data_IF_909854147653
#
_entry.id   IF_909854147653
#
_cell.length_a   1.000
_cell.length_b   1.000
_cell.length_c   1.000
_cell.angle_alpha   90.00
_cell.angle_beta   90.00
_cell.angle_gamma   90.00
#
_symmetry.space_group_name_H-M   'P 1'
#
loop_
_entity.id
_entity.type
_entity.pdbx_description
1 polymer ?
#
# COMPACT_ATOMS: atom_id res chain seq x y z
N UNK A 1 -8.51 11.15 -23.60
CA UNK A 1 -8.32 11.81 -22.53
C UNK A 1 -6.83 12.98 -22.24
N UNK A 2 -7.00 14.02 -21.38
CA UNK A 2 -5.65 14.56 -21.11
C UNK A 2 -5.62 14.86 -19.68
N UNK A 3 -4.54 14.32 -19.10
CA UNK A 3 -3.93 14.84 -17.90
C UNK A 3 -3.49 16.09 -17.42
N UNK A 4 -3.81 16.78 -16.58
CA UNK A 4 -3.16 18.02 -16.06
C UNK A 4 -1.86 17.87 -15.74
N UNK A 5 -0.63 18.36 -15.91
CA UNK A 5 0.59 18.66 -16.04
C UNK A 5 0.57 18.58 -14.04
N UNK A 6 1.45 17.86 -13.54
CA UNK A 6 1.41 18.18 -11.97
C UNK A 6 2.40 17.66 -11.49
N UNK A 7 3.72 18.92 -10.40
CA UNK A 7 4.83 18.33 -9.62
C UNK A 7 5.02 17.12 -8.98
N UNK A 8 6.10 16.68 -8.99
CA UNK A 8 5.77 15.33 -8.30
C UNK A 8 6.99 15.90 -7.31
N UNK A 9 6.61 15.78 -6.36
CA UNK A 9 7.53 15.63 -4.83
C UNK A 9 8.80 14.87 -4.59
N UNK A 10 9.71 15.21 -4.42
CA UNK A 10 11.36 14.49 -4.61
C UNK A 10 11.56 13.17 -4.16
N UNK A 11 10.83 13.04 -2.70
CA UNK A 11 10.13 11.92 -1.81
C UNK A 11 9.16 11.53 -1.82
N UNK A 12 8.75 10.54 -0.69
CA UNK A 12 7.59 9.50 -1.05
C UNK A 12 7.05 10.15 0.70
N UNK A 13 5.51 10.14 -0.01
CA UNK A 13 4.60 10.24 1.49
C UNK A 13 3.77 9.34 2.28
N UNK A 14 4.79 8.21 2.51
CA UNK A 14 3.62 7.39 3.50
C UNK A 14 2.89 8.31 4.37
N UNK A 15 1.38 7.26 4.15
CA UNK A 15 0.39 7.90 5.33
C UNK A 15 1.18 7.16 6.74
N UNK A 16 1.00 8.44 7.76
CA UNK A 16 1.31 8.27 9.25
C UNK A 16 0.33 6.89 9.70
N UNK A 17 0.91 6.06 10.59
CA UNK A 17 0.73 5.36 11.24
C UNK A 17 -0.99 5.49 12.07
N UNK A 18 -1.18 6.73 12.64
CA UNK A 18 -2.23 7.42 13.07
C UNK A 18 -2.84 7.95 12.30
N UNK A 19 -2.64 7.98 11.28
CA UNK A 19 -3.78 8.62 10.42
C UNK A 19 -4.67 7.50 9.74
N UNK A 20 -4.11 6.33 10.15
CA UNK A 20 -5.07 4.97 9.40
C UNK A 20 -6.20 5.22 10.30
N UNK A 21 -7.55 4.81 9.19
CA UNK A 21 -8.83 4.77 10.03
C UNK A 21 -9.47 3.44 9.30
N UNK A 22 -9.90 3.11 10.35
CA UNK A 22 -10.41 1.46 10.17
C UNK A 22 -11.07 1.14 9.14
N UNK A 23 -11.73 0.50 8.97
CA UNK A 23 -12.85 0.32 7.48
C UNK A 23 -11.84 1.54 6.05
N UNK A 24 -11.22 1.82 6.36
CA UNK A 24 -10.82 2.56 4.94
C UNK A 24 -9.98 1.58 4.21
N UNK A 25 -9.63 1.98 2.72
CA UNK A 25 -8.69 1.40 1.84
C UNK A 25 -7.43 2.35 1.47
N UNK A 26 -6.13 1.94 2.00
CA UNK A 26 -4.49 2.03 1.23
C UNK A 26 -4.18 1.13 0.24
N UNK A 27 -3.15 1.77 -0.24
CA UNK A 27 -2.39 1.59 -0.97
C UNK A 27 -1.03 0.65 -0.50
N UNK A 28 -0.63 -0.41 -0.94
CA UNK A 28 0.89 -0.96 -0.67
C UNK A 28 1.43 -0.58 -1.96
N UNK A 29 2.42 -0.15 -1.76
CA UNK A 29 3.20 -0.02 -3.25
C UNK A 29 5.14 -0.46 -2.46
N UNK A 30 4.96 -1.14 -3.72
CA UNK A 30 6.33 -1.90 -3.74
C UNK A 30 6.95 -2.15 -4.73
N UNK A 31 8.59 -2.21 -4.85
CA UNK A 31 9.21 -2.30 -6.18
C UNK A 31 10.04 -3.37 -5.93
N UNK A 32 9.83 -4.23 -7.21
CA UNK A 32 10.64 -5.32 -7.81
C UNK A 32 12.61 -5.44 -8.33
N UNK A 33 12.76 -4.38 -8.41
CA UNK A 33 14.16 -3.64 -8.98
C UNK A 33 14.62 -2.81 -8.07
N UNK A 34 15.81 -2.52 -7.99
CA UNK A 34 16.51 -1.29 -7.26
C UNK A 34 16.15 -0.27 -8.25
N UNK A 35 16.06 -0.22 -9.70
CA UNK A 35 16.08 0.78 -10.25
C UNK A 35 14.28 1.36 -9.87
N UNK A 36 13.93 0.64 -9.55
CA UNK A 36 12.02 1.20 -8.82
C UNK A 36 11.47 1.44 -10.55
N UNK A 37 11.50 0.66 -11.12
CA UNK A 37 10.88 0.30 -12.42
C UNK A 37 9.68 -0.53 -12.62
N UNK A 38 9.80 -1.77 -11.62
CA UNK A 38 8.56 -2.82 -11.41
C UNK A 38 7.89 -2.59 -10.47
N UNK A 39 7.00 -1.71 -10.56
CA UNK A 39 6.15 -1.28 -9.09
C UNK A 39 5.23 -2.46 -9.29
N UNK A 40 4.74 -2.79 -7.91
CA UNK A 40 3.60 -3.59 -7.14
C UNK A 40 2.91 -3.16 -6.27
N UNK A 41 1.75 -2.44 -6.68
CA UNK A 41 0.24 -2.25 -6.10
C UNK A 41 -0.75 -2.84 -5.78
N UNK A 42 -1.12 -3.23 -4.67
CA UNK A 42 -1.70 -3.74 -3.70
C UNK A 42 -2.83 -3.09 -3.27
N UNK A 43 -4.31 -2.38 -3.34
CA UNK A 43 -5.13 -2.19 -2.25
C UNK A 43 -5.47 -3.04 -1.01
N UNK A 44 -5.54 -2.83 0.04
CA UNK A 44 -5.48 -2.79 1.27
C UNK A 44 -6.49 -2.57 2.47
N UNK A 45 -7.26 -3.07 2.81
CA UNK A 45 -8.44 -2.55 3.89
C UNK A 45 -7.75 -2.54 5.09
N UNK A 46 -7.88 -1.22 5.94
CA UNK A 46 -7.30 -1.56 6.91
C UNK A 46 -8.12 -2.38 7.68
N UNK A 47 -7.90 -3.01 8.71
CA UNK A 47 -8.40 -3.57 9.82
C UNK A 47 -8.76 -3.39 10.91
N UNK A 48 -7.34 -2.91 11.71
CA UNK A 48 -7.29 -2.34 12.69
C UNK A 48 -6.18 -2.04 13.37
N UNK A 49 -5.93 -2.03 15.04
CA UNK A 49 -4.72 -2.06 15.41
C UNK A 49 -4.86 -3.11 16.86
N UNK A 50 -3.59 -3.85 16.86
CA UNK A 50 -3.15 -4.50 18.39
C UNK A 50 -4.85 -5.91 18.22
N UNK A 51 -4.70 -6.52 17.40
CA UNK A 51 -5.79 -7.78 17.53
C UNK A 51 -5.36 -8.24 17.97
N UNK A 52 -4.53 -9.02 17.90
CA UNK A 52 -4.14 -10.47 18.97
C UNK A 52 -3.11 -10.08 20.35
N UNK A 53 -3.32 -10.57 21.10
CA UNK A 53 -3.15 -10.78 22.55
C UNK A 53 -1.79 -10.44 22.83
N UNK A 54 -1.41 -9.54 23.29
CA UNK A 54 0.26 -8.65 23.53
C UNK A 54 0.69 -8.04 22.62
N UNK A 55 0.34 -7.66 21.49
CA UNK A 55 0.90 -5.98 20.59
C UNK A 55 0.98 -5.36 21.02
N UNK A 56 1.50 -4.64 20.86
CA UNK A 56 1.93 -3.38 20.92
C UNK A 56 2.69 -2.79 19.21
N UNK A 57 1.88 -1.72 19.43
CA UNK A 57 1.82 -0.75 17.78
C UNK A 57 2.05 -1.62 16.57
N UNK A 58 1.01 -2.92 16.55
CA UNK A 58 1.15 -3.22 15.28
C UNK A 58 -0.23 -2.35 14.40
N UNK A 59 -0.06 -3.31 13.26
CA UNK A 59 -1.29 -2.61 12.16
C UNK A 59 -1.71 -4.12 11.36
N UNK A 60 -3.37 -3.77 11.04
CA UNK A 60 -3.54 -5.10 10.65
C UNK A 60 -4.09 -4.80 8.99
N UNK A 61 -4.00 -5.51 8.04
CA UNK A 61 -4.38 -4.79 7.04
C UNK A 61 -4.85 -6.13 6.07
N UNK A 62 -5.75 -6.46 5.37
CA UNK A 62 -6.57 -7.28 4.71
C UNK A 62 -6.69 -6.80 3.31
N UNK A 63 -6.21 -7.87 2.32
CA UNK A 63 -6.25 -7.62 0.83
C UNK A 63 -7.96 -7.36 0.46
N UNK A 64 -8.12 -6.04 -0.45
CA UNK A 64 -9.30 -5.77 -0.98
C UNK A 64 -10.17 -6.90 -1.28
N UNK A 65 -9.46 -7.50 -2.11
CA UNK A 65 -10.61 -9.11 -2.62
C UNK A 65 -10.91 -9.96 -1.89
N UNK A 66 -10.28 -10.22 -0.77
CA UNK A 66 -11.36 -10.96 0.41
C UNK A 66 -12.24 -10.47 1.20
N UNK A 67 -11.89 -9.33 1.49
CA UNK A 67 -12.37 -8.48 2.19
C UNK A 67 -14.22 -8.18 1.21
N UNK A 68 -14.10 -7.86 0.00
CA UNK A 68 -15.10 -8.37 -0.97
C UNK A 68 -16.34 -8.68 -0.63
N UNK A 69 -15.35 -10.75 -1.05
CA UNK A 69 -15.94 -11.52 -1.05
C UNK A 69 -16.52 -12.15 0.49
N UNK A 70 -16.71 -11.13 1.52
CA UNK A 70 -17.18 -11.32 2.93
C UNK A 70 -16.35 -11.90 3.85
N UNK A 71 -14.83 -12.26 3.88
CA UNK A 71 -13.92 -12.48 4.51
C UNK A 71 -13.82 -11.32 5.44
N UNK A 72 -13.89 -12.02 6.85
CA UNK A 72 -13.25 -10.89 7.94
C UNK A 72 -12.31 -11.64 8.44
N UNK A 73 -11.44 -10.74 9.19
CA UNK A 73 -10.40 -11.04 9.84
C UNK A 73 -10.81 -12.23 11.05
N UNK A 74 -11.91 -12.18 12.12
CA UNK A 74 -12.23 -12.98 13.20
C UNK A 74 -12.71 -14.40 12.42
N UNK A 75 -13.69 -14.61 11.07
CA UNK A 75 -14.38 -15.35 10.97
C UNK A 75 -13.15 -17.01 10.61
N UNK A 76 -14.26 -17.82 10.96
CA UNK A 76 -13.31 -19.05 10.85
C UNK A 76 -12.65 -19.77 9.97
N UNK A 77 -11.45 -20.17 9.85
CA UNK A 77 -10.67 -20.37 8.56
C UNK A 77 -10.11 -19.72 7.79
N UNK A 78 -10.11 -18.41 7.81
CA UNK A 78 -9.66 -17.57 7.45
C UNK A 78 -8.43 -16.95 6.32
N UNK A 79 -7.55 -17.74 7.46
CA UNK A 79 -6.11 -18.39 6.86
C UNK A 79 -5.73 -19.01 5.45
N UNK A 80 -7.07 -19.80 4.78
CA UNK A 80 -6.90 -20.21 3.94
C UNK A 80 -7.34 -19.77 3.21
N UNK A 81 -8.03 -18.12 3.34
CA UNK A 81 -9.78 -17.73 2.18
C UNK A 81 -8.94 -16.28 1.73
N UNK A 82 -7.88 -15.60 2.49
CA UNK A 82 -7.75 -14.38 2.98
C UNK A 82 -5.83 -14.01 2.78
N UNK A 83 -5.51 -12.86 2.41
CA UNK A 83 -4.21 -12.62 2.99
C UNK A 83 -4.11 -11.74 4.11
N UNK A 84 -3.67 -11.70 5.34
CA UNK A 84 -3.32 -10.53 6.00
C UNK A 84 -2.22 -10.22 5.81
N UNK A 85 -1.92 -8.97 6.53
CA UNK A 85 -0.58 -7.93 6.75
C UNK A 85 -0.96 -7.74 8.00
N UNK A 86 0.25 -7.87 8.52
CA UNK A 86 0.82 -6.98 10.11
C UNK A 86 1.85 -6.71 10.28
N UNK A 87 2.18 -5.82 11.20
CA UNK A 87 2.99 -5.17 10.67
C UNK A 87 3.54 -3.81 12.02
N UNK A 88 4.86 -3.82 12.08
CA UNK A 88 4.73 -2.56 12.80
C UNK A 88 4.30 -1.29 12.84
N UNK A 89 3.79 -0.18 13.57
CA UNK A 89 3.36 1.13 13.11
C UNK A 89 4.66 2.05 11.74
N UNK A 90 5.85 1.40 12.57
CA UNK A 90 7.25 2.44 12.20
C UNK A 90 7.11 1.58 10.49
N UNK A 91 7.23 0.54 10.09
CA UNK A 91 7.19 -0.56 8.97
C UNK A 91 6.32 -0.13 7.90
N UNK A 92 5.53 1.14 8.10
CA UNK A 92 4.32 1.45 6.91
C UNK A 92 5.13 2.51 5.98
N UNK A 93 6.24 2.44 5.67
CA UNK A 93 6.83 3.31 4.80
C UNK A 93 6.68 2.24 3.30
N UNK A 94 5.71 1.80 3.15
CA UNK A 94 5.28 1.14 1.84
C UNK A 94 3.29 1.78 1.74
N UNK A 95 3.03 1.97 2.84
CA UNK A 95 1.63 2.36 2.85
C UNK A 95 1.22 3.36 2.35
N UNK A 96 0.41 3.55 1.27
CA UNK A 96 0.08 5.39 1.23
C UNK A 96 -1.28 5.29 0.71
N UNK A 97 -1.63 6.76 0.49
CA UNK A 97 -2.97 7.40 0.27
C UNK A 97 -2.82 7.32 -1.53
N UNK A 98 -4.34 6.78 -2.01
CA UNK A 98 -4.23 6.93 -3.78
C UNK A 98 -3.43 7.69 -4.22
N UNK A 99 -3.39 8.94 -4.33
CA UNK A 99 -2.51 10.25 -4.94
C UNK A 99 -1.51 9.84 -4.54
N UNK A 100 -0.98 9.76 -3.56
CA UNK A 100 0.68 9.26 -3.16
C UNK A 100 0.96 8.59 -3.99
N UNK A 101 0.27 7.21 -3.48
CA UNK A 101 1.00 5.83 -4.10
C UNK A 101 0.68 6.73 -6.01
N UNK A 102 -0.08 7.18 -6.64
CA UNK A 102 -0.62 7.66 -7.82
C UNK A 102 0.74 8.18 -8.48
N UNK A 103 1.53 8.94 -7.81
CA UNK A 103 2.43 9.95 -7.82
C UNK A 103 4.10 9.25 -7.72
N UNK A 104 3.80 7.88 -7.20
CA UNK A 104 5.21 7.05 -6.70
C UNK A 104 5.07 6.43 -8.45
N UNK A 105 3.90 6.25 -8.74
CA UNK A 105 3.59 5.41 -10.10
C UNK A 105 4.01 6.20 -10.94
N UNK A 106 3.71 7.39 -11.37
CA UNK A 106 3.91 8.65 -12.13
C UNK A 106 6.03 8.64 -12.26
N UNK A 107 6.31 8.84 -11.27
CA UNK A 107 7.59 8.88 -11.28
C UNK A 107 7.99 7.21 -12.05
N UNK A 108 8.00 6.28 -11.23
CA UNK A 108 8.40 5.09 -12.08
C UNK A 108 8.48 5.00 -13.45
N UNK A 109 7.03 5.53 -14.38
CA UNK A 109 6.89 6.68 -15.94
C UNK A 109 8.32 7.00 -16.11
N UNK A 110 8.27 7.86 -15.43
CA UNK A 110 9.67 9.15 -15.87
C UNK A 110 10.58 7.89 -16.12
N UNK A 111 11.18 7.58 -14.90
CA UNK A 111 12.10 6.84 -14.93
C UNK A 111 12.50 5.93 -15.95
N UNK A 112 11.59 5.20 -15.97
CA UNK A 112 11.51 4.06 -17.36
C UNK A 112 11.97 4.49 -18.82
N UNK A 113 10.78 5.61 -19.26
CA UNK A 113 11.50 6.96 -20.11
C UNK A 113 12.59 7.03 -20.47
N UNK A 114 13.12 8.11 -19.25
CA UNK A 114 14.68 8.44 -19.25
C UNK A 114 15.36 6.96 -19.13
N UNK A 115 15.16 5.59 -19.49
CA UNK A 115 16.31 5.31 -19.48
C UNK A 115 16.26 4.38 -20.75
N UNK A 116 15.34 4.25 -21.22
CA UNK A 116 14.59 4.01 -23.15
C UNK A 116 15.79 5.09 -23.53
N UNK A 117 15.12 6.95 -23.24
CA UNK A 117 16.23 7.40 -24.02
C UNK A 117 17.46 7.29 -23.97
N UNK A 118 18.30 7.24 -23.20
CA UNK A 118 19.71 6.83 -22.93
C UNK A 118 20.04 5.49 -23.58
N UNK A 119 19.45 4.52 -24.23
CA UNK A 119 19.90 3.58 -24.86
C UNK A 119 19.77 3.95 -26.34
#
# INVERSE_FOLDING_TARGET
MRFEARDLKPYAEPIPAEDLKEGEIYFSLNYFDDDMLIPMLEPLFFVGRNLEPGDVDQVYFQDVYSYREGVRYDSEGVEYKANFYAGAEKEMGHIFEFENALELLLKCSLRRQKKLRKQ
#
